data_IF_158013921075
#
_entry.id   IF_158013921075
#
_cell.length_a   1.000
_cell.length_b   1.000
_cell.length_c   1.000
_cell.angle_alpha   90.00
_cell.angle_beta   90.00
_cell.angle_gamma   90.00
#
_symmetry.space_group_name_H-M   'P 1'
#
loop_
_entity.id
_entity.type
_entity.pdbx_description
1 polymer ?
#
# COMPACT_ATOMS: atom_id res chain seq x y z
N UNK A 1 9.09 5.47 19.13
CA UNK A 1 10.11 6.22 19.58
C UNK A 1 11.45 6.45 18.58
N UNK A 2 11.94 7.17 19.16
CA UNK A 2 13.12 7.71 18.46
C UNK A 2 14.37 6.39 18.88
N UNK A 3 14.90 6.30 19.81
CA UNK A 3 15.40 4.68 19.79
C UNK A 3 14.95 3.66 18.79
N UNK A 4 13.85 3.59 18.87
CA UNK A 4 13.26 2.32 17.32
C UNK A 4 13.60 2.51 16.32
N UNK A 5 13.58 3.95 15.72
CA UNK A 5 13.67 4.27 14.72
C UNK A 5 15.71 4.29 14.26
N UNK A 6 16.31 5.08 15.33
CA UNK A 6 17.97 4.91 15.37
C UNK A 6 18.22 3.59 15.53
N UNK A 7 17.80 2.34 16.03
CA UNK A 7 18.52 0.90 16.53
C UNK A 7 17.92 0.79 14.68
N UNK A 8 16.83 1.06 14.37
CA UNK A 8 16.55 0.13 13.06
C UNK A 8 17.41 0.89 11.86
N UNK A 9 17.58 2.03 11.92
CA UNK A 9 18.55 2.46 10.73
C UNK A 9 19.84 1.87 11.43
N UNK A 10 20.42 1.60 11.88
CA UNK A 10 21.99 1.13 12.84
C UNK A 10 21.98 0.07 12.22
N UNK A 11 20.91 -1.01 12.30
CA UNK A 11 21.10 -2.19 12.23
C UNK A 11 20.58 -2.68 10.82
N UNK A 12 19.45 -2.02 10.15
CA UNK A 12 19.33 -2.56 9.06
C UNK A 12 20.27 -2.14 7.74
N UNK A 13 20.61 -0.02 7.72
CA UNK A 13 21.01 0.38 6.79
C UNK A 13 22.71 0.27 7.56
N UNK A 14 22.96 0.90 8.32
CA UNK A 14 24.41 0.65 8.62
C UNK A 14 25.25 -0.33 8.96
N UNK A 15 24.78 -1.57 10.12
CA UNK A 15 25.47 -2.59 10.20
C UNK A 15 25.17 -3.67 8.94
N UNK A 16 23.97 -3.69 7.75
CA UNK A 16 24.04 -4.80 6.82
C UNK A 16 24.35 -3.76 5.39
N UNK A 17 24.01 -2.26 5.63
CA UNK A 17 24.12 -2.02 4.29
C UNK A 17 23.19 -2.00 2.93
N UNK A 18 23.68 -1.74 1.91
CA UNK A 18 22.49 -1.43 1.00
C UNK A 18 22.92 -2.51 -0.02
N UNK A 19 24.52 -2.65 -0.28
CA UNK A 19 25.17 -3.85 -1.01
C UNK A 19 25.73 -4.73 0.17
N UNK A 20 25.00 -5.98 -0.22
CA UNK A 20 25.60 -7.15 0.91
C UNK A 20 25.56 -8.29 0.06
N UNK A 21 26.23 -9.13 0.93
CA UNK A 21 26.49 -10.66 0.19
C UNK A 21 25.44 -11.67 0.72
N UNK A 22 24.99 -12.99 -0.01
CA UNK A 22 24.18 -13.89 0.72
C UNK A 22 24.59 -14.14 2.23
N UNK A 23 25.78 -14.41 2.83
CA UNK A 23 25.74 -14.13 4.05
C UNK A 23 25.43 -13.07 4.92
N UNK A 24 25.57 -12.12 5.00
CA UNK A 24 24.97 -11.32 5.19
C UNK A 24 23.44 -11.01 5.45
N UNK A 25 22.55 -11.29 4.07
CA UNK A 25 21.34 -11.24 3.49
C UNK A 25 20.61 -12.19 5.03
N UNK A 26 21.54 -13.67 4.93
CA UNK A 26 21.10 -14.58 6.10
C UNK A 26 21.27 -14.25 7.18
N UNK A 27 21.87 -13.66 7.68
CA UNK A 27 22.16 -13.18 9.26
C UNK A 27 21.09 -12.02 9.56
N UNK A 28 20.53 -11.27 8.26
CA UNK A 28 19.72 -10.22 8.63
C UNK A 28 18.00 -10.67 8.66
N UNK A 29 18.47 -11.65 7.82
CA UNK A 29 16.90 -12.59 8.26
C UNK A 29 16.48 -13.55 8.95
N UNK A 30 17.86 -14.46 9.98
CA UNK A 30 17.80 -15.07 10.69
C UNK A 30 17.63 -14.05 12.15
N UNK A 31 17.82 -12.27 12.04
CA UNK A 31 17.36 -11.53 12.93
C UNK A 31 16.14 -11.25 12.65
N UNK A 32 15.72 -11.11 11.73
CA UNK A 32 14.08 -10.22 11.53
C UNK A 32 13.18 -12.05 12.15
N UNK A 33 13.79 -12.98 11.37
CA UNK A 33 12.85 -14.08 12.26
C UNK A 33 12.82 -14.41 14.03
N UNK A 34 14.03 -14.28 14.64
CA UNK A 34 14.17 -14.18 15.96
C UNK A 34 13.19 -13.33 16.42
N UNK A 35 13.27 -11.66 16.05
CA UNK A 35 12.61 -10.99 16.51
C UNK A 35 10.66 -11.51 16.42
N UNK A 36 10.47 -11.21 14.64
CA UNK A 36 9.18 -12.07 14.73
C UNK A 36 8.71 -12.88 15.72
N UNK A 37 9.43 -14.17 15.78
CA UNK A 37 9.14 -15.15 16.78
C UNK A 37 8.77 -14.20 18.16
N UNK A 38 9.49 -13.37 18.56
CA UNK A 38 9.41 -12.36 20.11
C UNK A 38 7.73 -12.17 19.97
N UNK A 39 7.60 -11.31 19.29
CA UNK A 39 6.50 -10.79 18.86
C UNK A 39 5.28 -11.52 18.93
N UNK A 40 5.35 -12.28 17.72
CA UNK A 40 4.24 -13.59 18.07
C UNK A 40 3.86 -13.81 19.11
N UNK A 41 5.11 -14.82 20.13
CA UNK A 41 4.88 -14.74 21.74
C UNK A 41 4.68 -14.14 22.41
N UNK A 42 4.83 -12.52 22.01
CA UNK A 42 4.00 -11.12 23.27
C UNK A 42 2.88 -10.93 22.91
N UNK A 43 2.27 -11.19 21.55
CA UNK A 43 0.83 -11.30 20.99
C UNK A 43 -0.43 -11.42 22.20
N UNK A 44 0.15 -12.31 23.07
CA UNK A 44 -1.17 -13.31 23.78
C UNK A 44 -2.31 -13.70 23.09
N UNK A 45 -1.95 -14.37 21.92
CA UNK A 45 -3.05 -15.36 21.06
C UNK A 45 -3.89 -13.76 20.51
N UNK A 46 -3.37 -12.37 20.37
CA UNK A 46 -4.38 -11.54 19.78
C UNK A 46 -3.85 -11.06 18.29
N UNK A 47 -4.63 -12.03 17.03
CA UNK A 47 -4.41 -11.46 15.76
C UNK A 47 -4.03 -10.18 15.68
N UNK A 48 -5.47 -9.86 15.98
CA UNK A 48 -6.15 -8.55 15.27
C UNK A 48 -5.25 -7.56 15.78
N UNK A 49 -4.12 -7.42 17.00
CA UNK A 49 -3.42 -6.65 17.43
C UNK A 49 -1.68 -6.37 16.37
N UNK A 50 -1.50 -7.86 16.17
CA UNK A 50 -0.72 -7.91 15.33
C UNK A 50 -0.24 -7.31 14.07
N UNK A 51 0.65 -6.47 13.89
CA UNK A 51 1.54 -5.72 12.32
C UNK A 51 0.78 -4.16 12.77
N UNK A 52 -0.36 -4.04 13.58
CA UNK A 52 -0.59 -3.00 13.78
C UNK A 52 -0.16 -2.06 14.76
N UNK A 53 0.58 -2.25 15.71
CA UNK A 53 1.55 -1.70 16.46
C UNK A 53 2.93 -1.34 16.00
N UNK A 54 3.22 -0.12 15.99
CA UNK A 54 4.31 0.39 15.99
C UNK A 54 5.34 -0.05 16.32
N UNK A 55 5.41 -1.27 16.63
CA UNK A 55 6.81 -2.25 17.21
C UNK A 55 8.18 -1.76 16.47
N UNK A 56 9.59 -2.62 16.88
CA UNK A 56 10.34 -2.10 16.45
C UNK A 56 10.81 -3.08 15.56
N UNK A 57 9.94 -4.29 16.01
CA UNK A 57 9.89 -5.68 14.46
C UNK A 57 9.27 -4.87 13.51
N UNK A 58 7.66 -4.31 13.76
CA UNK A 58 7.59 -3.36 12.35
C UNK A 58 8.29 -2.55 12.08
N UNK A 59 8.86 -1.84 12.50
CA UNK A 59 9.96 -0.78 11.68
C UNK A 59 10.93 -1.49 10.94
N UNK A 60 11.74 -2.69 11.78
CA UNK A 60 12.52 -3.26 11.14
C UNK A 60 12.16 -3.79 9.77
N UNK A 61 10.90 -4.65 10.19
CA UNK A 61 10.92 -5.20 8.56
C UNK A 61 10.31 -3.91 7.36
N UNK A 62 10.04 -2.50 7.78
CA UNK A 62 9.54 -2.22 7.04
C UNK A 62 10.82 -1.36 5.73
N UNK A 63 11.58 -1.05 6.37
CA UNK A 63 13.42 -0.71 6.33
C UNK A 63 13.52 -1.88 5.79
N UNK A 64 13.36 -3.28 5.92
CA UNK A 64 14.15 -3.93 5.26
C UNK A 64 13.22 -4.02 3.84
N UNK A 65 12.00 -3.66 3.79
CA UNK A 65 11.21 -3.78 2.59
C UNK A 65 11.05 -2.41 1.65
N UNK A 66 12.19 -1.44 2.43
CA UNK A 66 12.36 -0.24 1.63
C UNK A 66 13.84 -0.42 0.97
N UNK A 67 14.52 -1.60 1.33
CA UNK A 67 16.13 -1.87 0.35
C UNK A 67 15.85 -1.49 -0.87
N UNK A 68 16.95 -1.42 -1.64
CA UNK A 68 17.02 -1.19 -3.61
C UNK A 68 16.30 -2.11 -4.12
N UNK A 69 16.69 -3.57 -3.81
CA UNK A 69 16.10 -4.88 -4.14
C UNK A 69 14.80 -4.61 -4.16
N UNK A 70 13.96 -4.09 -2.87
CA UNK A 70 12.54 -4.64 -2.56
C UNK A 70 11.75 -3.34 -3.26
N UNK A 71 12.69 -2.65 -3.74
CA UNK A 71 12.05 -0.92 -4.43
C UNK A 71 11.80 -0.72 -5.57
N UNK A 72 13.14 -1.38 -6.36
CA UNK A 72 13.33 -1.91 -7.83
C UNK A 72 11.94 -3.34 -8.37
N UNK A 73 11.62 -3.73 -7.56
CA UNK A 73 10.30 -5.31 -7.52
C UNK A 73 9.33 -4.17 -7.96
N UNK A 74 9.27 -2.95 -6.89
CA UNK A 74 7.64 -2.38 -6.90
C UNK A 74 7.83 -1.60 -7.90
N UNK A 75 9.16 -1.21 -7.98
CA UNK A 75 8.81 0.17 -9.52
C UNK A 75 8.13 -0.56 -10.96
N UNK A 76 9.09 -1.84 -11.30
CA UNK A 76 8.91 -2.86 -11.93
C UNK A 76 7.08 -3.54 -12.38
N UNK A 77 6.84 -4.05 -10.95
CA UNK A 77 5.57 -4.31 -10.56
C UNK A 77 4.41 -3.42 -11.11
N UNK A 78 4.68 -2.17 -10.54
CA UNK A 78 3.96 -0.98 -10.67
C UNK A 78 3.98 0.39 -11.66
N UNK A 79 5.02 0.37 -11.56
CA UNK A 79 5.00 1.73 -12.28
C UNK A 79 4.22 1.93 -13.98
N UNK A 80 4.34 0.96 -14.87
CA UNK A 80 3.51 0.97 -16.14
C UNK A 80 2.13 1.17 -15.82
N UNK A 81 1.35 0.65 -14.74
CA UNK A 81 -0.37 0.97 -14.35
C UNK A 81 0.03 2.22 -13.21
N UNK A 82 0.83 2.81 -12.78
CA UNK A 82 0.50 4.28 -12.05
C UNK A 82 0.86 5.05 -13.52
N UNK A 83 1.82 4.78 -14.35
CA UNK A 83 2.08 5.99 -15.53
C UNK A 83 0.77 6.07 -16.11
N UNK A 84 0.32 5.07 -16.35
CA UNK A 84 -1.23 5.21 -17.18
C UNK A 84 -2.37 5.73 -16.23
N UNK A 85 -2.62 5.76 -14.85
CA UNK A 85 -3.18 6.10 -14.31
C UNK A 85 -3.04 7.61 -14.03
N UNK A 86 -2.06 7.87 -14.17
CA UNK A 86 -1.67 8.86 -13.94
C UNK A 86 -1.29 10.04 -14.92
N UNK A 87 -1.69 9.81 -15.96
CA UNK A 87 -1.37 10.13 -17.37
C UNK A 87 -2.30 11.34 -17.23
N UNK A 88 -1.53 12.76 -17.96
CA UNK A 88 -2.42 14.05 -17.84
C UNK A 88 -3.45 13.66 -18.59
N UNK A 89 -3.96 13.20 -19.37
CA UNK A 89 -5.40 12.69 -20.30
C UNK A 89 -6.00 11.66 -19.51
N UNK A 90 -5.21 10.74 -18.36
CA UNK A 90 -6.32 9.82 -17.57
C UNK A 90 -7.36 10.30 -17.27
N UNK A 91 -8.61 9.80 -17.23
CA UNK A 91 -9.85 9.84 -16.49
C UNK A 91 -9.65 9.90 -14.93
N UNK A 92 -10.07 11.26 -14.46
CA UNK A 92 -10.03 10.72 -13.16
C UNK A 92 -10.77 9.88 -11.73
N UNK A 93 -10.01 9.36 -11.50
CA UNK A 93 -10.74 8.18 -10.56
C UNK A 93 -11.40 8.50 -9.48
N UNK A 94 -10.94 9.96 -8.96
CA UNK A 94 -12.39 9.82 -7.56
C UNK A 94 -13.46 10.06 -7.85
N UNK A 95 -13.68 9.14 -6.93
CA UNK A 95 -15.95 9.06 -6.93
C UNK A 95 -15.87 9.95 -5.08
N UNK A 96 -15.35 10.43 -4.75
CA UNK A 96 -16.16 11.14 -3.85
C UNK A 96 -17.22 12.10 -3.76
N UNK A 97 -18.36 12.05 -3.76
CA UNK A 97 -19.79 12.73 -4.42
C UNK A 97 -19.30 14.20 -4.05
N UNK A 98 -18.84 14.52 -3.23
CA UNK A 98 -18.70 16.21 -2.72
C UNK A 98 -17.08 16.67 -3.63
N UNK A 99 -16.21 15.91 -3.76
CA UNK A 99 -15.04 16.19 -4.97
C UNK A 99 -15.30 16.04 -6.42
N UNK A 100 -16.30 15.18 -7.01
CA UNK A 100 -17.11 15.31 -8.21
C UNK A 100 -17.40 16.25 -8.15
N UNK A 101 -18.73 16.98 -7.81
CA UNK A 101 -19.58 18.04 -7.45
C UNK A 101 -18.65 19.37 -7.77
N UNK A 102 -17.55 19.85 -6.83
CA UNK A 102 -16.81 20.57 -7.18
C UNK A 102 -15.75 20.43 -8.19
N UNK A 103 -15.39 19.72 -8.88
CA UNK A 103 -14.84 19.77 -9.67
C UNK A 103 -16.04 19.67 -11.41
N UNK A 104 -17.10 19.26 -11.51
CA UNK A 104 -17.98 20.18 -12.14
C UNK A 104 -18.27 21.68 -12.43
N UNK A 105 -18.58 21.68 -10.79
CA UNK A 105 -18.46 23.12 -11.11
C UNK A 105 -17.33 24.25 -11.43
N UNK A 106 -15.79 23.82 -10.94
CA UNK A 106 -15.05 24.43 -11.45
C UNK A 106 -14.67 24.12 -13.26
N UNK A 107 -15.11 23.02 -13.37
CA UNK A 107 -15.16 22.77 -14.63
C UNK A 107 -16.12 23.78 -15.71
N UNK A 108 -17.08 23.94 -15.26
CA UNK A 108 -18.05 24.63 -15.98
C UNK A 108 -17.61 26.01 -15.84
N UNK A 109 -16.98 26.67 -15.12
CA UNK A 109 -16.47 28.03 -14.66
C UNK A 109 -15.59 28.59 -15.69
N UNK A 110 -14.61 27.45 -15.32
CA UNK A 110 -13.29 27.33 -16.06
C UNK A 110 -13.68 27.64 -17.91
N UNK A 111 -14.36 26.59 -18.24
CA UNK A 111 -14.46 26.64 -19.81
C UNK A 111 -15.24 27.77 -20.25
N UNK A 112 -16.69 28.19 -19.59
CA UNK A 112 -17.48 29.27 -20.04
C UNK A 112 -17.26 31.13 -19.48
N UNK A 113 -16.17 31.37 -18.65
CA UNK A 113 -16.51 31.95 -17.81
C UNK A 113 -17.17 32.75 -17.08
N UNK A 114 -18.42 32.17 -16.84
CA UNK A 114 -19.90 32.47 -16.41
C UNK A 114 -19.65 31.31 -15.16
N UNK A 115 -20.45 32.01 -14.25
CA UNK A 115 -20.61 31.01 -12.74
C UNK A 115 -21.74 30.10 -13.13
N UNK A 116 -21.18 28.58 -12.47
CA UNK A 116 -22.16 27.17 -12.88
C UNK A 116 -23.53 27.38 -12.38
N UNK A 117 -24.17 26.74 -13.73
CA UNK A 117 -25.76 26.80 -13.24
C UNK A 117 -26.36 25.59 -11.95
N UNK A 118 -25.05 25.19 -11.88
CA UNK A 118 -25.30 24.20 -10.16
C UNK A 118 -24.57 25.05 -9.32
N UNK A 119 -25.72 24.88 -7.91
CA UNK A 119 -25.10 25.54 -7.08
C UNK A 119 -23.81 25.41 -6.34
N UNK A 120 -22.96 26.35 -5.57
CA UNK A 120 -22.24 26.06 -5.11
C UNK A 120 -21.83 24.65 -3.84
N UNK A 121 -21.02 24.09 -4.00
CA UNK A 121 -21.29 23.08 -2.97
C UNK A 121 -21.51 23.64 -1.41
N UNK A 122 -22.54 23.64 -1.20
CA UNK A 122 -23.07 23.91 0.41
C UNK A 122 -23.05 23.14 1.97
N UNK A 123 -24.04 22.64 2.26
CA UNK A 123 -23.91 21.61 2.88
C UNK A 123 -24.81 20.45 3.00
N UNK A 124 -24.84 20.18 1.49
CA UNK A 124 -25.34 19.04 0.90
C UNK A 124 -24.47 17.69 1.57
N UNK A 125 -25.02 16.74 1.80
CA UNK A 125 -24.04 15.22 2.55
C UNK A 125 -23.95 14.73 1.06
N UNK A 126 -22.68 14.13 1.25
CA UNK A 126 -22.53 13.14 0.17
C UNK A 126 -23.37 11.68 -0.34
N UNK A 127 -24.53 11.73 0.27
CA UNK A 127 -25.27 11.17 -0.34
C UNK A 127 -26.28 11.55 -1.14
N UNK A 128 -26.79 13.14 -1.03
CA UNK A 128 -27.83 14.01 -1.34
C UNK A 128 -26.80 14.26 -2.85
N UNK A 129 -25.55 14.23 -2.92
CA UNK A 129 -24.92 15.23 -4.15
C UNK A 129 -24.25 13.49 -4.89
N UNK A 130 -24.66 12.62 -4.55
CA UNK A 130 -24.53 11.26 -4.70
C UNK A 130 -25.75 11.29 -6.39
N UNK A 131 -26.50 11.47 -5.60
CA UNK A 131 -27.73 11.49 -5.90
C UNK A 131 -28.29 12.46 -6.88
N UNK A 132 -27.49 13.27 -7.26
CA UNK A 132 -27.61 14.82 -7.75
C UNK A 132 -27.16 13.82 -9.41
N UNK A 133 -28.06 14.23 -10.71
CA UNK A 133 -27.97 13.94 -11.86
C UNK A 133 -26.36 13.65 -12.37
N UNK A 134 -25.81 14.96 -12.54
CA UNK A 134 -24.56 14.86 -13.11
C UNK A 134 -23.84 14.70 -12.07
N UNK A 135 -23.65 14.40 -10.57
CA UNK A 135 -22.51 13.82 -10.14
C UNK A 135 -22.52 12.32 -10.39
N UNK A 136 -23.86 11.59 -10.26
CA UNK A 136 -24.92 9.89 -10.89
C UNK A 136 -24.26 9.48 -12.43
N UNK A 137 -23.74 10.89 -13.06
CA UNK A 137 -23.67 10.25 -14.33
C UNK A 137 -21.65 9.72 -14.60
N UNK A 138 -21.26 10.82 -13.75
CA UNK A 138 -19.71 10.69 -13.55
C UNK A 138 -19.31 9.44 -12.70
N UNK A 139 -20.02 9.26 -11.85
CA UNK A 139 -19.83 8.20 -10.72
C UNK A 139 -20.29 7.12 -11.79
N UNK A 140 -21.00 7.10 -12.25
CA UNK A 140 -21.54 5.62 -13.46
C UNK A 140 -21.05 5.17 -14.12
N UNK A 141 -19.61 6.31 -14.69
CA UNK A 141 -18.78 6.11 -15.72
C UNK A 141 -17.63 5.14 -15.01
N UNK A 142 -16.94 6.26 -13.87
CA UNK A 142 -15.72 5.83 -12.77
C UNK A 142 -15.65 4.74 -12.10
N UNK A 143 -17.12 4.58 -11.47
CA UNK A 143 -16.72 3.02 -11.13
C UNK A 143 -16.14 1.88 -12.00
N UNK A 144 -16.93 1.47 -13.21
CA UNK A 144 -16.40 0.28 -13.60
C UNK A 144 -14.85 0.51 -13.88
N UNK A 145 -14.09 2.08 -14.35
CA UNK A 145 -13.46 2.11 -14.24
C UNK A 145 -11.92 1.90 -13.50
N UNK A 146 -12.62 1.90 -12.51
CA UNK A 146 -11.72 2.06 -10.97
C UNK A 146 -11.58 0.61 -10.58
N UNK A 147 -12.95 -0.53 -10.83
CA UNK A 147 -13.14 -1.72 -11.13
C UNK A 147 -11.99 -2.68 -11.35
N UNK A 148 -11.75 -1.87 -13.02
CA UNK A 148 -11.13 -2.35 -13.86
C UNK A 148 -9.56 -2.07 -13.88
N UNK A 149 -9.28 -0.97 -13.21
CA UNK A 149 -7.95 -0.29 -13.01
C UNK A 149 -7.36 -1.39 -11.43
N UNK A 150 -8.61 -1.70 -10.97
CA UNK A 150 -8.03 -2.66 -9.80
C UNK A 150 -7.86 -4.21 -9.86
N UNK A 151 -8.59 -4.51 -11.05
CA UNK A 151 -8.46 -6.08 -11.67
C UNK A 151 -7.41 -6.24 -12.03
N UNK A 152 -6.63 -5.16 -13.09
CA UNK A 152 -5.41 -5.21 -13.77
C UNK A 152 -4.23 -5.26 -12.97
N UNK A 153 -4.59 -4.38 -11.50
CA UNK A 153 -3.56 -4.00 -10.34
C UNK A 153 -3.47 -5.34 -9.90
N UNK A 154 -4.66 -6.13 -9.48
CA UNK A 154 -4.46 -7.47 -9.04
C UNK A 154 -4.15 -8.35 -9.72
N UNK A 155 -4.36 -8.77 -11.15
CA UNK A 155 -3.53 -9.70 -11.88
C UNK A 155 -1.97 -9.80 -12.01
N UNK A 156 -1.93 -8.09 -12.53
CA UNK A 156 0.49 -7.97 -12.29
C UNK A 156 0.47 -8.33 -11.07
N UNK A 157 -0.33 -7.66 -9.91
CA UNK A 157 0.14 -8.37 -8.84
C UNK A 157 0.46 -10.16 -8.74
N UNK A 158 -0.11 -11.00 -8.99
CA UNK A 158 -0.57 -11.91 -8.83
C UNK A 158 0.73 -12.77 -9.93
N UNK A 159 1.22 -12.68 -11.21
CA UNK A 159 1.83 -12.59 -12.24
C UNK A 159 3.54 -11.88 -11.64
N UNK A 160 3.17 -11.21 -11.00
CA UNK A 160 4.40 -10.81 -10.18
C UNK A 160 5.32 -11.35 -9.21
N UNK A 161 4.69 -12.44 -8.57
CA UNK A 161 4.84 -12.90 -7.22
C UNK A 161 5.83 -13.42 -7.41
N UNK A 162 6.43 -14.00 -8.12
CA UNK A 162 7.93 -14.70 -8.53
C UNK A 162 9.22 -14.01 -8.97
N UNK A 163 8.93 -12.69 -9.20
CA UNK A 163 9.59 -11.66 -9.35
C UNK A 163 10.34 -10.50 -7.98
N UNK A 164 9.40 -10.73 -7.22
CA UNK A 164 9.51 -10.66 -5.07
C UNK A 164 11.22 -11.06 -5.01
N UNK A 165 11.58 -9.76 -4.36
CA UNK A 165 12.81 -10.41 -3.80
C UNK A 165 12.76 -11.46 -2.91
N UNK A 166 13.85 -12.22 -2.72
CA UNK A 166 13.72 -13.50 -2.15
C UNK A 166 13.19 -13.20 0.00
N UNK A 167 13.98 -12.25 0.26
CA UNK A 167 14.10 -12.05 1.64
C UNK A 167 12.18 -11.53 1.74
N UNK A 168 11.70 -10.60 1.00
CA UNK A 168 9.89 -10.51 1.22
C UNK A 168 9.43 -11.83 1.08
N UNK A 169 9.32 -12.73 0.15
CA UNK A 169 8.82 -13.90 0.12
C UNK A 169 9.26 -15.07 1.13
N UNK A 170 10.64 -15.02 0.99
CA UNK A 170 10.95 -15.56 3.14
C UNK A 170 10.84 -15.02 4.22
N UNK A 171 10.16 -13.59 4.54
CA UNK A 171 9.53 -13.18 5.71
C UNK A 171 8.12 -13.70 5.78
N UNK A 172 7.44 -13.63 4.63
CA UNK A 172 6.04 -13.67 4.10
C UNK A 172 5.76 -15.07 4.88
N UNK A 173 6.41 -16.01 4.54
CA UNK A 173 6.39 -17.77 4.63
C UNK A 173 6.91 -18.03 6.11
N UNK A 174 7.74 -17.49 6.71
CA UNK A 174 8.29 -17.27 8.14
C UNK A 174 7.15 -16.67 9.06
N UNK A 175 6.20 -15.18 8.78
CA UNK A 175 5.08 -14.91 9.31
C UNK A 175 3.65 -15.60 8.86
N UNK A 176 3.66 -16.28 8.12
CA UNK A 176 2.60 -17.82 7.70
C UNK A 176 2.58 -18.95 8.78
N UNK A 177 3.78 -19.77 8.96
CA UNK A 177 4.66 -20.50 9.74
C UNK A 177 3.98 -19.85 11.11
N UNK A 178 4.83 -18.86 11.92
CA UNK A 178 4.49 -18.47 12.76
C UNK A 178 3.09 -18.25 13.07
N UNK A 179 2.48 -17.94 12.66
CA UNK A 179 1.01 -17.50 12.76
C UNK A 179 -0.15 -18.76 12.78
N UNK A 180 0.64 -19.60 11.93
CA UNK A 180 -0.28 -20.99 12.36
C UNK A 180 0.57 -21.89 13.82
N UNK A 181 1.31 -21.89 14.42
CA UNK A 181 1.69 -22.11 15.38
C UNK A 181 1.21 -21.93 16.36
N UNK A 182 1.36 -20.21 16.38
CA UNK A 182 1.03 -19.57 17.84
C UNK A 182 -0.74 -18.94 17.70
N UNK A 183 -0.99 -18.66 16.62
CA UNK A 183 -2.87 -19.16 16.67
C UNK A 183 -3.45 -20.10 16.53
N UNK A 184 -3.46 -21.38 17.31
CA UNK A 184 -3.98 -22.59 17.37
C UNK A 184 -5.79 -22.21 16.86
N UNK A 185 -5.72 -23.34 15.61
CA UNK A 185 -7.53 -23.14 15.35
C UNK A 185 -7.69 -22.09 14.18
N UNK A 186 -6.83 -20.85 13.78
CA UNK A 186 -6.78 -19.91 12.96
C UNK A 186 -7.01 -20.43 11.66
N UNK A 187 -7.77 -20.59 10.87
CA UNK A 187 -8.59 -20.48 9.62
C UNK A 187 -7.34 -19.81 8.55
N UNK A 188 -7.23 -20.85 7.24
CA UNK A 188 -6.43 -20.19 6.53
C UNK A 188 -6.38 -18.42 6.55
N UNK A 189 -7.83 -18.41 6.03
CA UNK A 189 -8.08 -16.87 5.79
C UNK A 189 -7.35 -15.81 6.23
N UNK A 190 -7.59 -15.98 8.22
CA UNK A 190 -6.92 -15.15 9.49
C UNK A 190 -5.32 -15.59 9.29
N UNK A 191 -4.47 -16.61 8.95
CA UNK A 191 -3.30 -16.43 9.09
C UNK A 191 -2.87 -15.94 7.63
N UNK A 192 -3.45 -16.10 6.63
CA UNK A 192 -3.31 -15.25 5.53
C UNK A 192 -3.27 -13.79 5.23
N UNK A 193 -4.44 -13.41 6.45
CA UNK A 193 -5.01 -11.82 6.69
C UNK A 193 -2.92 -11.20 7.54
N UNK A 194 -2.35 -11.93 8.02
CA UNK A 194 -1.47 -11.41 8.67
C UNK A 194 -0.23 -11.81 7.85
N UNK A 195 -0.09 -12.30 7.18
CA UNK A 195 1.05 -12.10 5.61
C UNK A 195 0.32 -10.86 4.90
N UNK A 196 -0.82 -10.95 4.45
CA UNK A 196 -1.71 -9.42 3.80
C UNK A 196 -1.12 -8.32 4.35
N UNK A 197 -1.33 -8.17 5.51
CA UNK A 197 -0.82 -7.17 6.92
C UNK A 197 0.39 -6.85 6.32
N UNK A 198 1.28 -7.55 6.02
CA UNK A 198 2.86 -6.81 5.75
C UNK A 198 2.92 -6.71 4.58
N UNK A 199 2.77 -7.64 3.35
CA UNK A 199 2.89 -7.57 1.93
C UNK A 199 2.45 -6.83 1.08
N UNK A 200 0.85 -6.70 1.62
CA UNK A 200 -0.18 -5.62 1.04
C UNK A 200 -0.26 -4.51 1.75
N UNK A 201 -0.89 -4.40 3.03
CA UNK A 201 -0.58 -2.61 3.28
C UNK A 201 0.53 -2.06 3.81
N UNK A 202 1.55 -2.60 4.14
CA UNK A 202 2.78 -2.24 4.67
C UNK A 202 3.94 -2.28 3.17
N UNK A 203 3.83 -3.07 2.26
CA UNK A 203 5.09 -3.00 1.31
C UNK A 203 4.01 -2.72 0.26
N UNK A 204 3.38 -2.84 -0.28
CA UNK A 204 2.57 -2.95 -1.51
C UNK A 204 1.71 -1.60 -1.70
N UNK A 205 1.02 -1.28 -0.80
CA UNK A 205 -0.44 0.00 -1.05
C UNK A 205 0.29 1.46 -0.62
N UNK A 206 1.37 1.12 0.32
CA UNK A 206 2.46 3.17 -0.09
C UNK A 206 2.76 3.62 -0.91
N UNK A 207 3.01 1.97 -2.09
CA UNK A 207 3.72 2.48 -3.48
C UNK A 207 2.47 2.71 -4.29
N UNK A 208 1.20 2.36 -4.06
CA UNK A 208 0.30 2.80 -4.87
C UNK A 208 -0.66 4.26 -4.62
N UNK A 209 -0.60 4.09 -3.06
CA UNK A 209 -0.63 5.67 -2.53
C UNK A 209 0.01 6.95 -2.40
N UNK A 210 1.48 6.69 -2.31
CA UNK A 210 2.67 8.00 -2.35
C UNK A 210 3.51 7.43 -3.37
N UNK A 211 3.27 7.20 -4.62
CA UNK A 211 4.49 6.76 -4.95
C UNK A 211 5.09 7.75 -5.89
N UNK A 212 5.12 8.93 -5.52
CA UNK A 212 6.35 9.80 -5.23
C UNK A 212 7.28 9.88 -4.11
N UNK A 213 6.61 9.66 -3.10
CA UNK A 213 7.12 9.53 -1.70
C UNK A 213 8.18 8.45 -2.00
N UNK A 214 7.97 7.52 -2.55
CA UNK A 214 9.02 6.27 -2.56
C UNK A 214 9.82 6.63 -3.80
N UNK A 215 9.68 7.44 -4.77
CA UNK A 215 10.50 7.88 -5.66
C UNK A 215 9.60 6.90 -7.46
N UNK A 216 9.21 6.11 -7.36
CA UNK A 216 8.77 5.38 -8.22
C UNK A 216 8.31 5.89 -9.67
N UNK A 217 8.05 7.29 -9.59
CA UNK A 217 7.47 8.03 -10.04
C UNK A 217 7.86 9.99 -10.12
N UNK A 218 8.21 10.04 -11.27
CA UNK A 218 8.68 11.23 -11.34
C UNK A 218 7.52 12.63 -11.79
N UNK A 219 7.43 13.08 -10.21
CA UNK A 219 6.66 14.86 -9.90
C UNK A 219 6.95 15.60 -11.17
N UNK A 220 6.94 15.27 -12.31
CA UNK A 220 7.02 16.58 -13.05
C UNK A 220 7.00 18.38 -12.24
#
# INVERSE_FOLDING_TARGET
SADIELFTRVVVYNLFGDQFETREERRLLALLQGALKREFSASGGEMGAFMRANSAVTQTLLAYARRPAAMAALEDMLAPLLAEVLAPDAMPLELKPHAVYTSLVNAHESSTGDASPLPPPGTQTDAELAAHPAVAAVLAERVPLLLATCERLLARLEASVDALPFGIRWIARIMQQLARVTFIGASTVQVNSIVGGFVFLRYINPAIVTPDGLNLIQTR
#
